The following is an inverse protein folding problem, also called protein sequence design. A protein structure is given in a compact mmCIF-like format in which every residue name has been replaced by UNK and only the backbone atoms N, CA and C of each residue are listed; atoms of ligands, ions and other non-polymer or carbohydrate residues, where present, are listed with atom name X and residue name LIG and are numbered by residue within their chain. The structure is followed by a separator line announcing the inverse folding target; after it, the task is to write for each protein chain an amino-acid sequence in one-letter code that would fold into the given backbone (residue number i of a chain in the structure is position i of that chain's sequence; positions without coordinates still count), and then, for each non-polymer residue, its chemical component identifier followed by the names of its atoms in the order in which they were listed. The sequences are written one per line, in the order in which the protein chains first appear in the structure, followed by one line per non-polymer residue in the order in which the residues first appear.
data_IF_201554467126
#
_entry.id   IF_201554467126
#
_cell.length_a   1.000
_cell.length_b   1.000
_cell.length_c   1.000
_cell.angle_alpha   90.00
_cell.angle_beta   90.00
_cell.angle_gamma   90.00
#
_symmetry.space_group_name_H-M   'P 1'
#
loop_
_entity.id
_entity.type
_entity.pdbx_description
1 polymer ?
#
# COMPACT_ATOMS: atom_id res chain seq x y z
N UNK A 1 18.72 22.11 5.67
CA UNK A 1 18.20 22.76 4.85
C UNK A 1 17.19 21.58 3.54
N UNK A 2 15.96 21.43 3.96
CA UNK A 2 15.01 20.68 3.17
C UNK A 2 14.79 21.41 1.84
N UNK A 3 15.37 20.93 0.73
CA UNK A 3 14.81 21.12 -0.87
C UNK A 3 13.46 21.24 -1.08
N UNK A 4 12.93 22.00 -1.91
CA UNK A 4 11.97 21.97 -2.32
C UNK A 4 11.77 20.25 -2.99
N UNK A 5 10.32 19.38 -2.65
CA UNK A 5 10.74 17.74 -3.25
C UNK A 5 8.86 18.23 -3.64
N UNK A 6 8.98 16.99 -4.44
CA UNK A 6 7.60 16.59 -5.01
C UNK A 6 7.21 15.22 -4.88
N UNK A 7 6.15 14.53 -4.46
CA UNK A 7 5.95 13.27 -3.88
C UNK A 7 4.67 12.74 -4.78
N UNK A 8 4.64 11.38 -5.85
CA UNK A 8 3.45 11.00 -6.36
C UNK A 8 3.32 9.68 -5.96
N UNK A 9 2.19 9.59 -5.52
CA UNK A 9 1.76 8.36 -5.36
C UNK A 9 0.99 7.70 -5.80
N UNK A 10 0.59 6.15 -6.14
CA UNK A 10 -0.06 5.69 -6.75
C UNK A 10 -0.20 3.88 -5.96
N UNK A 11 -1.51 3.33 -6.35
CA UNK A 11 -1.37 2.14 -5.55
C UNK A 11 -2.30 1.21 -6.60
N UNK A 12 -2.58 0.06 -6.09
CA UNK A 12 -2.70 -1.05 -6.83
C UNK A 12 -3.01 -1.55 -8.60
N UNK A 13 -1.60 -1.67 -8.42
CA UNK A 13 -1.39 -2.00 -10.17
C UNK A 13 -1.14 -3.29 -10.46
N UNK A 14 -1.00 -4.27 -9.70
CA UNK A 14 -1.71 -5.99 -9.59
C UNK A 14 -0.52 -6.11 -10.94
N UNK A 15 0.59 -5.58 -11.37
CA UNK A 15 0.95 -6.26 -12.32
C UNK A 15 2.20 -7.78 -11.65
N UNK A 16 1.58 -8.78 -13.03
CA UNK A 16 1.92 -10.09 -12.83
C UNK A 16 2.79 -10.67 -14.16
N UNK A 17 2.39 -11.98 -14.77
CA UNK A 17 3.40 -12.56 -15.84
C UNK A 17 2.24 -12.38 -16.21
N UNK A 18 1.36 -11.56 -16.55
CA UNK A 18 0.05 -11.13 -17.78
C UNK A 18 -0.41 -10.13 -17.65
N UNK A 19 -0.41 -8.97 -18.76
CA UNK A 19 -1.10 -7.92 -18.62
C UNK A 19 -2.67 -7.76 -19.15
N UNK A 20 -3.44 -9.26 -18.68
CA UNK A 20 -4.60 -9.02 -19.00
C UNK A 20 -6.02 -8.66 -18.23
N UNK A 21 -5.61 -7.40 -17.34
CA UNK A 21 -6.25 -6.61 -16.79
C UNK A 21 -6.45 -5.23 -17.79
N UNK A 22 -8.39 -5.68 -17.71
CA UNK A 22 -8.53 -4.51 -18.94
C UNK A 22 -8.35 -2.87 -19.16
N UNK A 23 -7.68 -2.17 -17.81
CA UNK A 23 -6.95 -0.76 -17.98
C UNK A 23 -5.91 -0.86 -17.98
N UNK A 24 -4.77 -2.39 -18.08
CA UNK A 24 -3.50 -2.51 -18.60
C UNK A 24 -2.72 -1.59 -18.08
N UNK A 25 -2.24 -2.01 -16.43
CA UNK A 25 -1.93 -0.53 -15.31
C UNK A 25 -0.32 -0.57 -16.51
N UNK A 26 0.43 -1.76 -16.94
CA UNK A 26 1.78 -1.86 -17.36
C UNK A 26 2.36 -1.22 -18.26
N UNK A 27 0.95 -1.07 -19.19
CA UNK A 27 1.17 -0.06 -20.44
C UNK A 27 0.76 1.50 -20.16
N UNK A 28 0.36 1.38 -19.14
CA UNK A 28 0.16 2.79 -18.60
C UNK A 28 1.30 3.82 -18.02
N UNK A 29 1.47 3.27 -16.88
CA UNK A 29 2.42 3.76 -15.91
C UNK A 29 3.24 4.11 -16.90
N UNK A 30 4.62 3.81 -18.01
CA UNK A 30 5.30 4.13 -18.60
C UNK A 30 5.11 5.67 -19.06
N UNK A 31 3.80 5.41 -19.02
CA UNK A 31 3.78 7.12 -19.97
C UNK A 31 3.54 8.15 -18.86
N UNK A 32 2.81 7.64 -17.84
CA UNK A 32 2.73 8.51 -16.84
C UNK A 32 4.33 9.01 -15.73
N UNK A 33 5.26 7.93 -15.67
CA UNK A 33 6.67 8.41 -15.24
C UNK A 33 6.76 9.22 -16.10
N UNK A 34 6.61 9.08 -17.50
CA UNK A 34 7.77 10.24 -18.39
C UNK A 34 7.46 11.27 -18.88
N UNK A 35 6.06 11.23 -18.52
CA UNK A 35 5.20 12.72 -18.45
C UNK A 35 5.15 13.69 -17.39
N UNK A 36 4.65 13.08 -16.67
CA UNK A 36 4.20 13.81 -15.00
C UNK A 36 5.49 13.63 -14.25
N UNK A 37 6.51 12.60 -14.35
CA UNK A 37 7.61 12.27 -13.13
C UNK A 37 9.03 13.13 -13.84
N UNK A 38 9.59 12.76 -15.39
CA UNK A 38 10.63 12.80 -15.77
C UNK A 38 10.66 14.24 -16.50
N UNK A 39 9.51 15.28 -16.46
CA UNK A 39 9.50 16.01 -17.32
C UNK A 39 9.61 17.42 -16.48
N UNK A 40 9.71 17.29 -14.82
CA UNK A 40 10.49 18.08 -13.90
C UNK A 40 11.69 18.09 -13.61
N UNK A 41 12.16 19.28 -14.33
CA UNK A 41 13.72 20.09 -13.02
C UNK A 41 13.92 20.30 -11.58
N UNK A 42 14.94 20.56 -11.17
CA UNK A 42 15.01 21.60 -10.26
C UNK A 42 14.75 21.04 -9.10
N UNK A 43 13.82 20.22 -8.65
CA UNK A 43 13.38 19.60 -7.10
C UNK A 43 13.86 18.38 -6.94
N UNK A 44 13.57 17.67 -5.90
CA UNK A 44 13.77 16.35 -4.87
C UNK A 44 12.26 15.63 -5.89
N UNK A 45 12.27 14.63 -6.06
CA UNK A 45 11.21 13.70 -6.96
C UNK A 45 10.82 12.50 -6.31
N UNK A 46 10.12 12.25 -6.15
CA UNK A 46 10.05 10.56 -5.21
C UNK A 46 8.49 10.09 -6.21
N UNK A 47 8.66 8.94 -6.45
CA UNK A 47 7.51 8.31 -6.44
C UNK A 47 7.12 7.24 -5.71
N UNK A 48 5.80 6.74 -4.97
CA UNK A 48 5.91 5.77 -4.20
C UNK A 48 4.18 4.96 -4.64
N UNK A 49 4.65 3.83 -4.61
CA UNK A 49 3.71 2.55 -4.92
C UNK A 49 3.29 2.22 -3.78
N UNK A 50 1.96 2.47 -3.54
CA UNK A 50 1.34 2.62 -2.21
C UNK A 50 0.55 1.62 -1.83
N UNK A 51 1.37 0.00 -1.53
CA UNK A 51 0.60 -1.05 -2.06
C UNK A 51 0.34 -2.16 -3.35
N UNK A 52 0.55 -2.78 -3.36
CA UNK A 52 -0.08 -3.98 -4.43
C UNK A 52 0.29 -3.39 -5.91
N UNK A 53 1.68 -3.16 -5.95
CA UNK A 53 2.38 -3.37 -7.34
C UNK A 53 2.78 -4.41 -8.15
N UNK A 54 2.87 -6.12 -7.06
CA UNK A 54 2.92 -7.20 -7.84
C UNK A 54 2.49 -7.99 -7.53
N UNK A 55 2.43 -9.14 -7.83
CA UNK A 55 1.45 -10.11 -7.42
C UNK A 55 2.40 -11.08 -7.22
N UNK A 56 3.19 -11.34 -5.91
CA UNK A 56 4.02 -12.00 -5.18
C UNK A 56 3.28 -12.64 -4.08
N UNK A 57 1.91 -12.91 -3.91
CA UNK A 57 1.31 -13.55 -2.82
C UNK A 57 1.51 -14.79 -2.52
N UNK A 58 1.86 -15.48 -1.27
CA UNK A 58 1.97 -16.50 -0.90
C UNK A 58 3.11 -17.44 -1.95
N UNK A 59 4.32 -16.80 -2.38
CA UNK A 59 4.64 -17.50 -2.78
C UNK A 59 6.45 -17.65 -1.82
N UNK A 60 6.92 -18.84 -1.77
CA UNK A 60 8.38 -18.84 -1.24
C UNK A 60 9.13 -17.96 -2.08
N UNK A 61 10.45 -17.59 -1.08
CA UNK A 61 11.57 -16.84 -1.04
C UNK A 61 11.85 -17.05 -2.85
N UNK A 62 12.21 -18.16 -3.14
CA UNK A 62 13.16 -18.44 -4.60
C UNK A 62 11.98 -18.54 -5.85
N UNK A 63 10.91 -18.79 -5.49
CA UNK A 63 9.88 -18.48 -6.29
C UNK A 63 9.46 -17.04 -6.11
N UNK A 64 9.21 -16.20 -5.20
CA UNK A 64 8.79 -14.27 -5.50
C UNK A 64 9.92 -13.99 -6.13
N UNK A 65 11.65 -14.45 -6.64
CA UNK A 65 12.63 -13.64 -6.87
C UNK A 65 12.29 -13.88 -8.56
N UNK A 66 12.00 -15.40 -8.76
CA UNK A 66 11.86 -15.39 -10.00
C UNK A 66 10.83 -15.58 -10.46
N UNK A 67 8.93 -14.96 -10.21
CA UNK A 67 8.37 -14.44 -10.30
C UNK A 67 8.57 -12.97 -10.23
N UNK A 68 9.43 -11.98 -9.82
CA UNK A 68 9.23 -10.68 -10.09
C UNK A 68 10.37 -10.67 -11.28
N UNK A 69 11.61 -11.56 -11.36
CA UNK A 69 11.84 -11.17 -12.70
C UNK A 69 11.06 -11.19 -13.85
N UNK A 70 10.11 -12.37 -14.18
CA UNK A 70 8.99 -13.19 -14.91
C UNK A 70 8.26 -11.41 -15.26
N UNK A 71 7.53 -11.09 -14.16
CA UNK A 71 6.87 -10.06 -14.41
C UNK A 71 7.56 -8.62 -15.18
N UNK A 72 8.74 -8.27 -14.18
CA UNK A 72 9.35 -7.35 -15.27
C UNK A 72 10.11 -7.85 -16.93
N UNK A 73 10.04 -8.91 -17.00
CA UNK A 73 10.45 -9.34 -18.28
C UNK A 73 8.83 -8.96 -19.28
N UNK A 74 7.63 -9.60 -18.41
CA UNK A 74 6.70 -9.20 -19.36
C UNK A 74 6.47 -7.29 -19.91
N UNK A 75 6.59 -7.05 -18.49
CA UNK A 75 6.37 -5.53 -18.81
C UNK A 75 7.82 -4.75 -18.51
N UNK A 76 8.38 -4.88 -19.65
CA UNK A 76 10.13 -4.52 -20.31
C UNK A 76 10.15 -2.78 -20.14
N UNK A 77 8.52 -1.89 -20.82
CA UNK A 77 8.94 -1.01 -20.53
C UNK A 77 8.20 -0.24 -19.32
N UNK A 78 7.39 -0.88 -18.85
CA UNK A 78 7.61 -0.01 -17.25
C UNK A 78 8.65 -0.22 -16.69
N UNK A 79 9.24 -1.51 -16.81
CA UNK A 79 10.84 -1.54 -16.07
C UNK A 79 11.75 -0.67 -16.37
N UNK A 80 11.86 -0.44 -17.88
CA UNK A 80 12.95 0.76 -18.19
C UNK A 80 12.42 2.14 -17.97
N UNK A 81 10.89 2.53 -17.85
CA UNK A 81 10.51 3.55 -17.19
C UNK A 81 10.84 4.17 -15.45
N UNK A 82 10.90 3.11 -14.78
CA UNK A 82 11.54 3.03 -13.79
C UNK A 82 12.97 2.77 -13.73
N UNK A 83 13.71 2.49 -14.15
CA UNK A 83 15.18 2.69 -14.49
C UNK A 83 15.59 3.88 -14.83
N UNK A 84 14.73 4.84 -15.66
CA UNK A 84 15.20 5.96 -16.35
C UNK A 84 14.60 6.83 -15.10
N UNK A 85 13.63 6.47 -14.61
CA UNK A 85 13.40 7.50 -13.19
C UNK A 85 14.78 7.53 -12.51
N UNK A 86 14.83 6.48 -11.61
CA UNK A 86 16.04 5.77 -10.65
C UNK A 86 17.40 6.84 -11.48
N UNK A 87 18.05 6.44 -12.55
CA UNK A 87 19.02 7.13 -13.45
C UNK A 87 19.00 8.52 -13.49
N UNK A 88 17.63 9.19 -13.39
CA UNK A 88 17.73 10.48 -13.08
C UNK A 88 17.46 10.92 -12.01
N UNK A 89 18.21 10.74 -10.99
CA UNK A 89 18.06 10.78 -9.37
C UNK A 89 16.48 10.58 -8.75
N UNK A 90 15.49 10.19 -9.65
CA UNK A 90 14.54 10.01 -8.65
C UNK A 90 14.47 9.26 -7.52
N UNK A 91 13.82 9.02 -6.57
CA UNK A 91 13.34 8.11 -5.69
C UNK A 91 12.26 7.70 -5.78
N UNK A 92 12.36 6.18 -5.83
CA UNK A 92 12.01 4.97 -5.80
C UNK A 92 11.03 4.40 -4.64
N UNK A 93 9.98 4.34 -4.32
CA UNK A 93 9.35 3.80 -2.53
C UNK A 93 8.40 2.74 -3.15
N UNK A 94 8.36 1.22 -2.42
CA UNK A 94 7.34 0.82 -2.48
C UNK A 94 6.89 0.17 -1.14
N UNK A 95 5.78 0.90 -0.93
CA UNK A 95 5.21 0.46 0.29
C UNK A 95 4.53 -0.96 0.07
N UNK A 96 4.30 -2.35 0.86
CA UNK A 96 4.19 -3.26 0.63
C UNK A 96 2.62 -3.23 0.91
N UNK A 97 1.94 -4.13 -0.32
CA UNK A 97 0.63 -4.24 -0.02
C UNK A 97 0.29 -5.71 1.00
N UNK A 98 -1.21 -6.53 0.33
CA UNK A 98 -1.06 -7.80 0.89
C UNK A 98 -1.05 -8.69 -0.41
N UNK A 99 -1.11 -7.98 -1.52
CA UNK A 99 -0.59 -9.05 -2.89
C UNK A 99 0.99 -8.97 -2.87
N UNK A 100 1.52 -8.21 -2.57
CA UNK A 100 3.22 -8.40 -2.70
C UNK A 100 3.96 -7.69 -1.06
N UNK A 101 3.32 -8.44 -0.07
CA UNK A 101 4.30 -8.52 1.21
C UNK A 101 5.43 -9.19 1.01
N UNK A 102 5.57 -10.51 0.12
CA UNK A 102 6.91 -11.20 -0.37
C UNK A 102 8.11 -9.95 -0.03
N UNK A 103 7.58 -8.77 -1.18
CA UNK A 103 8.80 -8.00 -1.26
C UNK A 103 9.37 -7.48 0.03
N UNK A 104 9.20 -7.35 0.79
CA UNK A 104 9.75 -6.93 1.84
C UNK A 104 10.85 -8.02 2.42
N UNK A 105 10.99 -9.59 2.03
CA UNK A 105 12.01 -9.81 2.03
C UNK A 105 13.16 -9.51 1.74
N UNK A 106 14.02 -9.53 2.60
CA UNK A 106 15.33 -8.70 2.38
C UNK A 106 16.30 -9.05 0.67
N UNK A 107 16.44 -10.16 0.58
CA UNK A 107 16.45 -10.42 -0.83
C UNK A 107 15.95 -10.34 -2.01
N UNK A 108 14.68 -9.80 -1.96
CA UNK A 108 13.51 -9.96 -3.23
C UNK A 108 13.71 -8.38 -3.33
N UNK A 109 13.58 -7.76 -1.98
CA UNK A 109 13.88 -6.06 -1.64
C UNK A 109 15.58 -5.92 -2.56
N UNK A 110 16.36 -6.14 -1.74
CA UNK A 110 17.63 -6.45 -2.34
C UNK A 110 17.56 -6.45 -4.10
N UNK A 111 16.85 -7.55 -4.61
CA UNK A 111 17.04 -8.08 -5.71
C UNK A 111 16.12 -6.86 -6.61
N UNK A 112 14.81 -6.56 -6.67
CA UNK A 112 14.73 -5.11 -7.20
C UNK A 112 15.32 -4.07 -7.22
N UNK A 113 16.01 -3.71 -5.68
CA UNK A 113 16.75 -2.61 -5.78
C UNK A 113 17.89 -2.66 -7.04
N UNK A 114 18.80 -4.03 -7.11
CA UNK A 114 19.53 -3.96 -8.37
C UNK A 114 19.26 -3.98 -9.55
N UNK A 115 18.13 -4.56 -10.07
CA UNK A 115 17.59 -4.74 -10.98
C UNK A 115 17.25 -2.80 -11.93
N UNK A 116 16.61 -2.34 -10.43
CA UNK A 116 16.04 -0.57 -11.40
C UNK A 116 17.18 0.20 -10.81
N UNK A 117 17.96 0.03 -10.13
CA UNK A 117 19.04 1.32 -9.94
C UNK A 117 20.44 0.22 -9.55
N UNK A 118 21.16 -0.32 -10.48
CA UNK A 118 22.21 -0.95 -10.50
C UNK A 118 23.91 -0.29 -9.58
N UNK A 119 23.15 0.83 -10.45
CA UNK A 119 24.43 2.03 -9.46
C UNK A 119 24.56 2.72 -8.62
N UNK A 120 23.24 2.79 -8.09
CA UNK A 120 22.51 3.82 -6.46
C UNK A 120 21.31 3.02 -6.39
N UNK A 121 21.80 1.84 -5.83
CA UNK A 121 20.79 1.01 -5.50
C UNK A 121 19.77 1.18 -4.02
N UNK A 122 20.19 2.30 -3.27
CA UNK A 122 19.99 2.98 -2.49
C UNK A 122 18.19 4.20 -2.69
N UNK A 123 18.48 4.34 -4.13
CA UNK A 123 17.24 4.79 -5.01
C UNK A 123 16.18 4.28 -4.64
N UNK A 124 16.29 2.85 -4.57
CA UNK A 124 15.04 1.46 -4.59
C UNK A 124 14.77 1.63 -3.21
N UNK A 125 13.88 1.62 -2.58
CA UNK A 125 13.21 1.63 -1.31
C UNK A 125 12.50 1.03 -0.89
N UNK A 126 12.26 -0.38 -0.32
CA UNK A 126 11.14 -1.28 0.28
C UNK A 126 10.80 -0.83 1.39
N UNK A 127 8.92 -0.50 2.06
CA UNK A 127 8.56 0.01 3.34
C UNK A 127 7.57 -1.53 3.23
N UNK A 128 7.92 -2.26 4.47
CA UNK A 128 7.50 -3.23 5.08
C UNK A 128 5.82 -2.93 5.41
N UNK A 129 5.82 -1.64 6.07
CA UNK A 129 4.69 -1.42 6.77
C UNK A 129 4.18 -0.24 6.33
N UNK A 130 5.18 1.00 6.10
CA UNK A 130 5.02 2.33 5.99
C UNK A 130 6.20 3.34 5.45
N UNK A 131 5.39 4.22 4.82
CA UNK A 131 6.77 5.43 4.75
C UNK A 131 6.56 6.43 5.53
N UNK A 132 7.02 7.00 6.03
CA UNK A 132 7.01 8.24 7.17
C UNK A 132 8.13 9.32 6.53
N UNK A 133 7.02 10.53 6.22
CA UNK A 133 7.98 11.24 5.87
C UNK A 133 7.86 12.48 7.25
N UNK A 134 8.43 13.06 7.82
CA UNK A 134 8.44 13.97 8.95
C UNK A 134 7.48 15.17 8.92
N UNK A 135 6.57 15.47 9.21
CA UNK A 135 5.51 16.55 9.18
C UNK A 135 4.93 16.83 7.51
N UNK A 136 5.55 15.83 6.90
CA UNK A 136 4.60 15.76 5.32
C UNK A 136 3.54 14.34 5.13
N UNK A 137 3.83 13.75 4.90
CA UNK A 137 3.10 12.27 4.79
C UNK A 137 3.37 11.44 5.10
N UNK A 138 2.42 10.61 5.68
CA UNK A 138 2.20 8.86 5.80
C UNK A 138 1.59 8.41 4.56
N UNK A 139 2.34 7.36 4.31
CA UNK A 139 1.77 6.34 3.23
C UNK A 139 1.77 4.66 3.56
N UNK A 140 0.44 4.00 3.95
CA UNK A 140 0.33 2.84 4.26
C UNK A 140 -0.65 2.46 2.83
N UNK A 141 -0.33 0.98 2.86
CA UNK A 141 -1.53 0.02 1.92
C UNK A 141 -2.70 0.20 2.34
N UNK A 142 -3.11 -0.20 3.83
CA UNK A 142 -4.09 0.31 4.23
C UNK A 142 -4.74 -1.42 5.10
N UNK A 143 -4.36 -2.49 4.28
CA UNK A 143 -4.83 -3.80 4.62
C UNK A 143 -4.46 -3.92 5.86
N UNK A 144 -3.96 -3.42 6.58
CA UNK A 144 -3.72 -3.72 8.58
C UNK A 144 -4.77 -3.35 9.09
N UNK A 145 -5.37 -2.58 8.40
CA UNK A 145 -6.90 -1.96 9.04
C UNK A 145 -7.76 -2.35 8.73
N UNK A 146 -7.80 -3.56 7.66
CA UNK A 146 -9.57 -4.25 6.96
C UNK A 146 -9.47 -5.34 7.51
N UNK A 147 -10.10 -5.67 8.54
CA UNK A 147 -10.14 -6.79 9.47
C UNK A 147 -10.33 -8.24 8.33
N UNK A 148 -10.47 -7.97 6.82
CA UNK A 148 -10.68 -9.40 6.13
C UNK A 148 -9.69 -9.42 4.93
N UNK A 149 -9.08 -8.41 4.94
CA UNK A 149 -7.38 -8.68 4.25
C UNK A 149 -6.03 -8.06 5.19
N UNK A 150 -6.23 -8.21 6.16
CA UNK A 150 -5.25 -7.68 7.36
C UNK A 150 -4.00 -9.34 7.35
N UNK A 151 -2.91 -8.83 7.19
CA UNK A 151 -1.63 -9.76 7.62
C UNK A 151 -1.07 -9.09 8.71
N UNK A 152 -1.47 -10.16 9.83
CA UNK A 152 -0.75 -10.02 11.31
C UNK A 152 0.79 -10.21 11.03
N UNK A 153 1.44 -9.31 12.00
CA UNK A 153 2.80 -9.47 12.72
C UNK A 153 3.65 -8.72 11.28
N UNK A 154 2.80 -7.68 10.44
CA UNK A 154 3.72 -7.23 9.31
C UNK A 154 4.87 -6.95 9.47
N UNK A 155 5.78 -6.66 10.30
CA UNK A 155 6.80 -6.22 10.29
C UNK A 155 8.16 -8.19 10.15
N UNK A 156 6.91 -8.86 11.03
CA UNK A 156 7.89 -10.22 10.71
C UNK A 156 7.87 -10.81 9.47
N UNK A 157 6.38 -10.82 9.27
CA UNK A 157 6.10 -11.02 7.71
C UNK A 157 7.21 -10.87 6.73
N UNK A 158 7.92 -9.53 7.11
CA UNK A 158 8.57 -8.78 6.28
C UNK A 158 9.57 -9.49 6.33
N UNK A 159 10.44 -9.51 7.37
CA UNK A 159 11.71 -10.33 7.58
C UNK A 159 11.98 -11.42 7.10
N UNK A 160 11.07 -12.51 7.34
CA UNK A 160 10.79 -13.74 7.51
C UNK A 160 9.74 -14.61 6.47
N UNK A 161 9.26 -13.37 5.59
CA UNK A 161 8.39 -13.98 5.10
C UNK A 161 6.96 -14.40 5.29
N UNK A 162 5.73 -14.60 4.39
CA UNK A 162 4.76 -15.03 4.65
C UNK A 162 4.34 -16.74 4.86
N UNK A 163 5.12 -17.59 4.77
CA UNK A 163 5.33 -19.04 4.59
C UNK A 163 4.64 -19.56 5.85
N UNK A 164 4.65 -19.42 6.98
CA UNK A 164 4.38 -19.34 8.26
C UNK A 164 2.86 -18.91 8.46
N UNK A 165 2.02 -18.09 8.04
CA UNK A 165 0.64 -17.39 7.91
C UNK A 165 -0.43 -17.83 7.36
N UNK A 166 -1.10 -18.10 7.87
CA UNK A 166 -2.86 -18.80 7.61
C UNK A 166 -3.22 -17.12 6.90
N UNK A 167 -3.79 -17.99 5.47
CA UNK A 167 -4.38 -17.02 4.34
C UNK A 167 -5.48 -16.06 5.60
N UNK A 168 -5.48 -14.35 4.89
CA UNK A 168 -6.67 -13.63 5.62
C UNK A 168 -8.20 -14.14 5.36
N UNK A 169 -8.92 -13.84 6.22
CA UNK A 169 -10.15 -14.66 6.47
C UNK A 169 -11.47 -14.41 4.88
N UNK A 170 -11.25 -13.64 4.21
CA UNK A 170 -11.69 -13.19 2.75
C UNK A 170 -10.64 -14.10 1.73
N UNK A 171 -9.60 -14.13 2.21
CA UNK A 171 -8.96 -15.55 1.09
C UNK A 171 -9.50 -16.78 1.24
N UNK A 172 -9.44 -17.15 2.99
CA UNK A 172 -9.52 -18.20 3.01
C UNK A 172 -11.53 -19.12 2.99
N UNK A 173 -12.38 -17.96 2.82
CA UNK A 173 -13.61 -18.02 2.25
C UNK A 173 -13.39 -18.26 0.65
N UNK A 174 -13.04 -17.51 0.03
CA UNK A 174 -12.55 -17.82 -1.23
C UNK A 174 -11.82 -18.86 -1.96
N UNK A 175 -10.91 -19.91 -1.28
CA UNK A 175 -10.14 -20.54 -1.35
C UNK A 175 -10.44 -22.21 -0.94
N UNK A 176 -11.73 -22.14 0.12
CA UNK A 176 -12.15 -23.51 0.19
C UNK A 176 -13.24 -23.85 -0.74
N UNK A 177 -12.91 -24.99 -1.13
CA UNK A 177 -13.61 -25.46 -2.54
C UNK A 177 -14.88 -26.04 -2.16
N UNK A 178 -15.15 -26.02 -1.43
CA UNK A 178 -16.76 -26.29 -0.65
C UNK A 178 -17.16 -25.63 -1.52
N UNK A 179 -19.13 -26.03 -1.75
CA UNK A 179 -19.84 -25.47 -2.26
C UNK A 179 -20.64 -25.22 -0.83
N UNK A 180 -20.73 -25.52 0.32
CA UNK A 180 -21.62 -24.86 1.70
C UNK A 180 -20.97 -23.76 2.36
N UNK A 181 -22.27 -22.38 2.57
CA UNK A 181 -21.30 -21.81 2.48
C UNK A 181 -21.17 -21.75 4.47
N UNK A 182 -21.19 -22.99 4.68
CA UNK A 182 -21.24 -23.08 6.29
C UNK A 182 -19.76 -23.50 7.01
N UNK A 183 -19.16 -24.60 5.98
CA UNK A 183 -17.67 -24.88 5.63
C UNK A 183 -17.01 -23.58 5.14
N UNK A 184 -17.36 -22.82 4.32
CA UNK A 184 -16.37 -21.82 4.53
C UNK A 184 -16.30 -20.55 5.52
N UNK A 185 -17.50 -20.62 5.66
CA UNK A 185 -17.59 -19.89 7.36
C UNK A 185 -16.45 -20.04 8.13
N UNK A 186 -16.46 -21.33 8.37
CA UNK A 186 -16.08 -22.13 9.17
C UNK A 186 -14.13 -22.13 9.12
N UNK A 187 -14.18 -22.05 7.31
CA UNK A 187 -12.58 -21.55 7.50
C UNK A 187 -12.03 -20.46 7.54
N UNK A 188 -13.37 -19.43 7.31
CA UNK A 188 -12.98 -18.08 8.11
C UNK A 188 -12.96 -17.21 9.59
N UNK A 189 -13.63 -18.64 10.39
CA UNK A 189 -13.60 -18.87 11.40
C UNK A 189 -12.35 -19.13 12.35
N UNK A 190 -11.81 -20.10 11.30
CA UNK A 190 -10.38 -20.64 11.82
C UNK A 190 -9.25 -19.84 11.50
N UNK A 191 -9.50 -18.73 10.47
CA UNK A 191 -8.32 -17.95 9.63
C UNK A 191 -8.40 -16.80 10.71
N UNK A 192 -9.69 -16.79 11.45
CA UNK A 192 -9.94 -15.56 12.08
C UNK A 192 -8.97 -15.77 13.26
N UNK A 193 -9.28 -17.13 14.13
CA UNK A 193 -7.98 -17.49 15.37
C UNK A 193 -7.06 -17.81 14.89
N UNK A 194 -6.68 -18.43 13.64
CA UNK A 194 -5.29 -17.78 13.70
C UNK A 194 -4.39 -16.56 13.63
N UNK A 195 -4.74 -15.90 12.77
CA UNK A 195 -4.93 -14.65 12.48
C UNK A 195 -4.14 -13.67 14.20
N UNK A 196 -5.77 -14.05 15.18
CA UNK A 196 -5.23 -13.67 16.55
C UNK A 196 -4.52 -14.38 17.14
N UNK A 197 -4.26 -15.78 17.14
CA UNK A 197 -2.84 -16.60 17.44
C UNK A 197 -1.54 -15.85 17.16
N UNK A 198 -1.38 -15.53 15.97
CA UNK A 198 -0.19 -15.17 15.14
C UNK A 198 0.09 -13.98 15.95
N UNK A 199 -0.68 -12.79 16.33
CA UNK A 199 -1.10 -11.45 16.63
C UNK A 199 -0.42 -11.39 18.20
N UNK A 200 -0.17 -12.87 19.00
CA UNK A 200 0.13 -12.67 20.67
C UNK A 200 1.91 -13.01 20.37
N UNK A 201 2.05 -13.13 19.19
CA UNK A 201 4.10 -13.34 18.88
C UNK A 201 4.06 -12.15 18.59
N UNK A 202 3.52 -10.59 18.80
CA UNK A 202 4.08 -9.76 18.61
C UNK A 202 4.25 -8.89 19.79
N UNK A 203 3.73 -9.90 21.24
CA UNK A 203 4.32 -9.87 22.28
C UNK A 203 5.88 -10.17 22.70
N UNK A 204 6.37 -11.14 21.78
CA UNK A 204 7.79 -11.83 21.80
C UNK A 204 8.72 -10.91 21.65
N UNK A 205 10.18 -10.77 22.87
CA UNK A 205 11.31 -9.87 22.42
C UNK A 205 11.70 -9.54 21.85
N UNK A 206 11.33 -10.63 20.43
CA UNK A 206 12.38 -10.24 19.24
C UNK A 206 12.02 -9.43 18.34
N UNK A 207 10.05 -9.35 18.60
CA UNK A 207 9.45 -8.45 18.16
C UNK A 207 9.52 -6.79 18.02
N UNK A 208 10.24 -6.34 19.28
CA UNK A 208 10.36 -5.39 19.99
C UNK A 208 11.76 -4.63 19.18
N UNK A 209 12.87 -5.81 19.39
CA UNK A 209 13.65 -5.94 18.58
C UNK A 209 13.28 -5.07 16.79
N UNK A 210 12.01 -5.28 16.39
CA UNK A 210 12.05 -5.54 15.27
C UNK A 210 11.33 -3.86 15.13
N UNK A 211 10.48 -3.38 15.88
CA UNK A 211 9.90 -2.09 16.51
C UNK A 211 11.33 -1.27 16.49
N UNK A 212 12.02 -1.62 16.97
CA UNK A 212 13.79 -0.76 17.22
C UNK A 212 13.90 -0.28 16.46
N UNK A 213 14.21 -1.17 15.35
CA UNK A 213 14.94 -1.37 13.51
C UNK A 213 14.43 -0.16 12.93
N UNK A 214 12.39 -0.21 13.37
CA UNK A 214 11.54 0.13 12.36
C UNK A 214 11.14 1.97 12.58
N UNK A 215 11.57 1.78 14.18
CA UNK A 215 11.31 3.04 14.55
C UNK A 215 12.93 4.15 13.96
N UNK A 216 13.56 3.60 14.20
CA UNK A 216 15.02 4.24 13.35
C UNK A 216 14.69 4.54 11.71
N UNK A 217 14.30 3.46 11.53
CA UNK A 217 14.07 3.44 10.13
C UNK A 217 13.04 5.09 9.21
N UNK A 218 12.04 4.93 10.45
CA UNK A 218 10.95 5.61 9.87
C UNK A 218 11.29 7.09 11.27
N UNK A 219 12.39 7.38 11.70
CA UNK A 219 12.78 8.38 12.06
C UNK A 219 11.49 8.99 13.09
N UNK A 220 10.95 7.98 13.39
CA UNK A 220 9.74 7.92 14.50
C UNK A 220 10.23 7.64 15.97
N UNK A 221 9.72 7.92 17.23
CA UNK A 221 10.12 7.65 18.33
C UNK A 221 9.10 5.82 18.49
N UNK A 222 10.03 5.12 19.81
CA UNK A 222 9.70 3.91 19.57
C UNK A 222 8.62 3.50 20.45
N UNK A 223 7.67 5.28 20.94
CA UNK A 223 6.60 4.61 22.09
C UNK A 223 5.16 5.01 21.03
N UNK A 224 5.56 6.01 19.65
CA UNK A 224 4.61 5.99 18.71
C UNK A 224 4.43 5.26 17.86
N UNK A 225 5.56 4.25 17.45
CA UNK A 225 5.25 3.33 16.64
C UNK A 225 4.83 1.72 17.52
N UNK A 226 5.14 1.68 18.75
CA UNK A 226 4.24 0.64 19.55
C UNK A 226 3.04 0.76 19.99
N UNK A 227 2.25 1.97 20.31
CA UNK A 227 1.17 2.71 20.06
C UNK A 227 0.45 2.68 18.46
N UNK A 228 1.27 2.77 17.22
CA UNK A 228 0.50 2.74 15.79
C UNK A 228 0.42 0.79 16.22
N UNK A 229 1.45 0.10 16.19
CA UNK A 229 1.16 -1.54 16.29
C UNK A 229 0.57 -2.17 16.94
N UNK A 230 -0.08 -1.29 17.97
CA UNK A 230 -1.08 -1.75 18.61
C UNK A 230 -3.00 -1.20 18.08
N UNK A 231 -2.88 -0.14 17.52
CA UNK A 231 -3.52 0.47 16.71
C UNK A 231 -4.39 -0.75 15.50
N UNK A 232 -2.94 -1.68 15.15
CA UNK A 232 -3.00 -2.23 13.68
C UNK A 232 -3.71 -3.72 14.39
N UNK A 233 -3.54 -4.33 15.92
CA UNK A 233 -3.59 -5.41 16.30
C UNK A 233 -5.59 -6.07 15.79
N UNK A 234 -5.44 -7.51 15.57
CA UNK A 234 -6.22 -8.44 15.54
C UNK A 234 -6.56 -8.64 16.10
N UNK A 235 -8.36 -8.65 16.39
CA UNK A 235 -9.08 -9.37 17.16
C UNK A 235 -10.38 -10.12 16.43
N UNK A 236 -10.61 -11.78 16.97
CA UNK A 236 -11.64 -12.47 16.03
C UNK A 236 -12.85 -11.87 16.56
N UNK A 237 -13.19 -11.19 17.41
CA UNK A 237 -14.59 -10.24 18.07
C UNK A 237 -14.95 -9.25 17.45
N UNK A 238 -14.01 -8.48 16.38
CA UNK A 238 -14.19 -7.63 15.73
C UNK A 238 -13.91 -8.27 14.29
N UNK A 239 -13.36 -8.87 14.01
CA UNK A 239 -13.23 -9.58 12.50
C UNK A 239 -14.48 -10.42 12.02
N UNK A 240 -14.74 -11.35 12.82
CA UNK A 240 -16.17 -12.33 12.64
C UNK A 240 -17.45 -11.51 12.03
N UNK A 241 -17.94 -10.68 12.83
CA UNK A 241 -19.27 -9.83 12.35
C UNK A 241 -18.91 -8.70 11.43
N UNK A 242 -17.94 -8.60 11.00
CA UNK A 242 -17.73 -7.72 9.42
C UNK A 242 -17.38 -8.78 8.73
N UNK A 243 -16.91 -9.47 8.78
CA UNK A 243 -16.69 -11.14 7.79
C UNK A 243 -18.43 -11.35 7.66
N UNK A 244 -19.09 -11.85 8.19
CA UNK A 244 -20.34 -12.04 8.63
C UNK A 244 -21.09 -11.16 7.98
N UNK A 245 -21.43 -10.29 8.27
CA UNK A 245 -22.14 -8.87 7.51
C UNK A 245 -21.69 -7.90 6.04
N UNK A 246 -20.34 -8.13 5.63
CA UNK A 246 -19.93 -7.94 4.36
C UNK A 246 -20.41 -9.70 3.11
N UNK A 247 -20.71 -10.67 3.97
CA UNK A 247 -21.03 -12.00 3.38
C UNK A 247 -22.65 -12.39 3.43
N UNK A 248 -23.51 -11.34 4.13
CA UNK A 248 -24.82 -11.44 4.05
C UNK A 248 -25.08 -9.81 3.29
N UNK A 249 -24.40 -9.31 2.82
CA UNK A 249 -24.83 -8.09 2.46
C UNK A 249 -24.04 -8.24 0.42
N UNK A 250 -22.99 -8.68 0.18
CA UNK A 250 -22.36 -9.49 -0.59
C UNK A 250 -23.93 -10.52 -1.71
N UNK A 251 -24.72 -11.05 -0.33
CA UNK A 251 -25.43 -12.40 -0.40
C UNK A 251 -26.97 -11.62 -1.25
N UNK A 252 -26.98 -10.87 -0.62
CA UNK A 252 -28.25 -9.51 -1.13
C UNK A 252 -27.81 -8.73 -1.75
N UNK A 253 -27.18 -8.33 -2.57
CA UNK A 253 -26.55 -7.81 -3.93
C UNK A 253 -26.28 -6.21 -3.21
N UNK A 254 -25.72 -5.84 -2.06
CA UNK A 254 -25.81 -4.33 -1.49
C UNK A 254 -24.68 -4.11 -1.78
N UNK A 255 -23.79 -3.28 -1.98
CA UNK A 255 -22.31 -2.52 -1.65
C UNK A 255 -23.06 -1.27 -0.67
N UNK A 256 -22.01 -1.08 0.64
CA UNK A 256 -21.89 -0.85 1.90
C UNK A 256 -21.13 0.54 0.70
N UNK A 257 -21.86 1.50 1.55
CA UNK A 257 -21.48 3.16 1.25
C UNK A 257 -20.98 3.74 1.82
N UNK A 258 -19.84 4.39 2.35
CA UNK A 258 -19.31 5.37 3.50
C UNK A 258 -18.83 6.45 2.65
N UNK A 259 -18.93 7.47 2.35
CA UNK A 259 -18.65 8.69 2.48
C UNK A 259 -17.11 9.50 2.95
N UNK A 260 -16.45 8.65 4.38
CA UNK A 260 -15.74 9.65 5.14
C UNK A 260 -14.53 8.12 5.23
N UNK A 261 -13.23 9.44 5.74
CA UNK A 261 -11.90 8.63 5.53
C UNK A 261 -11.80 7.56 6.52
N UNK A 262 -11.58 6.59 6.64
CA UNK A 262 -11.52 5.66 7.46
C UNK A 262 -11.41 6.03 8.86
N UNK A 263 -11.78 5.56 9.88
CA UNK A 263 -12.05 5.80 11.55
C UNK A 263 -10.55 4.90 12.15
N UNK A 264 -9.92 4.17 11.05
CA UNK A 264 -8.35 3.41 11.54
C UNK A 264 -7.06 4.87 11.08
N UNK A 265 -7.49 5.98 9.95
CA UNK A 265 -6.84 6.33 9.39
C UNK A 265 -6.60 7.82 10.10
N UNK A 266 -7.74 7.90 10.81
CA UNK A 266 -7.95 9.05 11.69
C UNK A 266 -7.23 8.45 13.69
N UNK A 267 -7.42 7.52 13.80
CA UNK A 267 -6.78 6.49 15.41
C UNK A 267 -4.90 7.29 14.96
N UNK A 268 -4.34 6.76 13.76
CA UNK A 268 -3.12 6.51 13.25
C UNK A 268 -2.54 7.63 13.09
N UNK A 269 -3.28 9.05 12.37
CA UNK A 269 -3.05 10.68 12.72
C UNK A 269 -3.22 10.90 13.85
N UNK A 270 -4.05 10.71 14.69
CA UNK A 270 -3.86 11.31 16.44
C UNK A 270 -3.07 10.71 16.96
N UNK A 271 -2.48 9.53 16.89
CA UNK A 271 -1.57 8.77 17.56
C UNK A 271 0.07 9.61 17.19
N UNK A 272 0.14 9.82 16.01
CA UNK A 272 1.39 10.92 15.75
C UNK A 272 1.09 12.46 16.03
N UNK A 273 0.22 12.79 15.84
CA UNK A 273 -0.11 13.89 16.46
C UNK A 273 0.36 14.17 17.87
N UNK A 274 -0.19 13.43 18.99
CA UNK A 274 0.12 13.07 20.32
C UNK A 274 1.33 12.93 20.73
N UNK A 275 2.44 12.39 20.08
CA UNK A 275 3.94 12.24 19.82
C UNK A 275 4.70 12.86 18.95
N UNK A 276 3.97 14.11 18.66
CA UNK A 276 4.49 15.50 17.97
C UNK A 276 4.93 14.97 16.65
N UNK A 277 4.68 14.26 15.93
CA UNK A 277 5.19 13.62 14.87
C UNK A 277 3.75 13.36 13.57
N UNK A 278 3.11 14.61 14.13
CA UNK A 278 2.01 14.78 13.23
C UNK A 278 2.22 14.80 11.70
N UNK A 279 1.66 14.68 10.61
CA UNK A 279 2.00 15.25 9.39
C UNK A 279 0.39 15.46 8.45
N UNK A 280 1.02 16.66 7.51
CA UNK A 280 0.34 17.14 6.57
C UNK A 280 -1.01 16.04 6.18
N UNK A 281 -0.39 15.04 5.12
CA UNK A 281 -1.06 13.71 4.80
C UNK A 281 -1.19 12.56 5.09
N UNK A 282 -1.96 12.07 5.06
CA UNK A 282 -2.37 10.18 5.27
C UNK A 282 -2.67 10.18 3.78
N UNK A 283 -2.13 9.01 3.70
CA UNK A 283 -2.35 8.24 1.90
C UNK A 283 -2.31 6.91 1.68
N UNK A 284 -3.54 6.21 1.24
CA UNK A 284 -3.38 5.02 0.93
C UNK A 284 -4.30 4.13 0.33
N UNK A 285 -3.81 3.25 -0.40
CA UNK A 285 -4.16 2.55 -1.56
C UNK A 285 -5.71 1.38 -1.57
N UNK A 286 -5.73 0.77 -0.47
CA UNK A 286 -6.24 -0.49 -0.06
C UNK A 286 -7.77 -0.50 -0.99
N UNK A 287 -8.48 0.82 -0.44
CA UNK A 287 -9.90 0.60 -0.89
C UNK A 287 -10.54 0.64 -2.31
N UNK A 288 -9.72 0.50 -3.38
CA UNK A 288 -9.78 0.97 -4.56
C UNK A 288 -10.39 1.73 -5.23
N UNK A 289 -10.86 2.95 -4.17
CA UNK A 289 -11.53 3.95 -4.13
C UNK A 289 -10.72 5.50 -4.10
N UNK A 290 -10.40 5.97 -5.39
CA UNK A 290 -10.23 7.52 -5.24
C UNK A 290 -11.06 8.46 -3.98
N UNK A 291 -10.54 9.24 -3.18
CA UNK A 291 -10.82 9.62 -2.41
C UNK A 291 -10.39 10.64 -1.52
N UNK A 292 -10.53 11.88 -1.22
CA UNK A 292 -10.12 13.06 -0.67
C UNK A 292 -10.98 13.35 0.26
N UNK A 293 -10.37 13.81 1.76
CA UNK A 293 -10.89 14.06 2.78
C UNK A 293 -10.51 14.60 3.67
N UNK A 294 -11.05 15.51 4.82
CA UNK A 294 -10.40 15.69 6.01
C UNK A 294 -10.92 14.35 6.90
N UNK A 295 -9.87 14.44 7.88
CA UNK A 295 -9.85 13.43 9.12
C UNK A 295 -10.64 14.15 10.25
N UNK A 296 -11.45 14.33 10.68
CA UNK A 296 -12.23 14.66 11.50
C UNK A 296 -11.72 14.98 13.14
N UNK A 297 -10.91 16.11 13.91
CA UNK A 297 -10.50 16.55 15.01
C UNK A 297 -9.21 15.95 14.60
N UNK A 298 -8.45 16.47 13.17
CA UNK A 298 -6.90 16.12 13.29
C UNK A 298 -6.69 17.17 12.13
N UNK A 299 -5.38 17.60 12.10
CA UNK A 299 -4.92 18.35 11.04
C UNK A 299 -4.73 17.81 9.94
N UNK A 300 -4.03 16.00 9.37
CA UNK A 300 -3.98 15.76 8.82
C UNK A 300 -5.51 15.68 7.82
N UNK A 301 -5.17 15.73 6.27
CA UNK A 301 -5.82 15.35 5.33
C UNK A 301 -5.64 13.74 4.76
N UNK A 302 -6.56 13.26 4.70
CA UNK A 302 -6.69 11.74 3.53
C UNK A 302 -6.60 11.93 2.23
N UNK A 303 -6.28 11.16 2.14
CA UNK A 303 -6.07 10.65 0.54
C UNK A 303 -6.05 9.10 0.36
N UNK A 304 -7.11 8.67 -0.32
CA UNK A 304 -6.88 7.26 -0.76
C UNK A 304 -6.59 7.71 -1.87
N UNK A 305 -5.61 6.64 -2.95
CA UNK A 305 -5.37 6.77 -4.10
C UNK A 305 -6.32 5.99 -5.23
N UNK A 306 -7.11 5.07 -4.66
CA UNK A 306 -8.06 4.68 -5.65
C UNK A 306 -7.28 3.45 -6.03
N UNK A 307 -7.31 3.18 -7.77
CA UNK A 307 -6.59 1.88 -8.08
C UNK A 307 -6.78 1.85 -9.55
N UNK A 308 -4.97 1.14 -10.11
CA UNK A 308 -4.84 1.31 -11.47
C UNK A 308 -5.19 0.39 -12.35
N UNK A 309 -6.02 -0.86 -11.16
CA UNK A 309 -6.80 -1.88 -11.93
C UNK A 309 -8.20 -2.04 -12.16
N UNK A 310 -8.52 -2.77 -13.20
CA UNK A 310 -10.02 -2.72 -13.25
C UNK A 310 -11.23 -3.33 -12.18
N UNK A 311 -10.88 -3.94 -11.04
CA UNK A 311 -11.57 -3.53 -9.87
C UNK A 311 -11.90 -1.86 -9.24
N UNK A 312 -12.44 -0.90 -10.38
CA UNK A 312 -12.46 0.08 -9.27
C UNK A 312 -14.12 0.70 -8.33
N UNK A 313 -14.13 1.13 -8.02
CA UNK A 313 -14.65 1.63 -6.40
C UNK A 313 -15.13 2.66 -6.26
N UNK A 314 -16.31 2.74 -6.07
CA UNK A 314 -17.18 4.11 -5.03
C UNK A 314 -17.37 5.07 -6.76
N UNK A 315 -17.10 6.84 -6.16
CA UNK A 315 -17.72 7.64 -7.14
C UNK A 315 -16.14 7.81 -7.78
N UNK A 316 -16.12 8.28 -9.58
CA UNK A 316 -14.88 8.95 -9.55
C UNK A 316 -14.66 8.91 -11.31
N UNK A 317 -14.01 10.05 -11.21
CA UNK A 317 -13.61 9.80 -13.17
C UNK A 317 -13.05 8.38 -13.45
N UNK A 318 -12.02 7.67 -12.94
CA UNK A 318 -11.97 6.82 -13.42
C UNK A 318 -12.98 5.20 -13.25
N UNK A 319 -13.96 5.97 -12.70
CA UNK A 319 -14.89 5.10 -12.63
C UNK A 319 -15.81 4.98 -14.28
N UNK A 320 -16.25 6.28 -14.65
CA UNK A 320 -16.95 6.81 -16.20
C UNK A 320 -15.74 6.68 -17.40
N UNK A 321 -14.57 6.53 -16.81
CA UNK A 321 -13.10 6.56 -17.61
C UNK A 321 -12.34 5.56 -17.77
N UNK A 322 -12.29 4.55 -17.58
CA UNK A 322 -11.49 3.74 -18.24
C UNK A 322 -9.62 4.09 -18.07
N UNK A 323 -9.28 5.03 -19.10
CA UNK A 323 -8.52 5.73 -18.83
C UNK A 323 -7.69 6.92 -18.39
N UNK A 324 -8.51 6.88 -17.28
CA UNK A 324 -8.10 8.06 -16.42
C UNK A 324 -7.66 7.02 -14.94
N UNK A 325 -6.45 6.98 -14.51
CA UNK A 325 -5.55 6.80 -13.57
C UNK A 325 -5.11 7.62 -12.62
N UNK A 326 -6.21 7.35 -11.08
CA UNK A 326 -6.01 8.36 -9.74
C UNK A 326 -4.34 8.00 -8.98
N UNK A 327 -3.99 9.41 -8.64
CA UNK A 327 -2.79 9.20 -8.25
C UNK A 327 -2.83 10.71 -7.15
N UNK A 328 -1.85 10.45 -6.39
CA UNK A 328 -1.66 11.72 -5.20
C UNK A 328 -0.86 12.20 -5.62
N UNK A 329 -0.64 13.67 -5.26
CA UNK A 329 -0.02 14.71 -5.63
C UNK A 329 0.28 15.34 -4.10
N UNK A 330 1.81 15.65 -3.84
CA UNK A 330 2.42 16.17 -2.67
C UNK A 330 3.44 17.35 -2.75
N UNK A 331 3.38 18.32 -3.19
CA UNK A 331 4.80 19.44 -2.95
C UNK A 331 4.73 19.53 -1.71
N UNK A 332 6.46 19.38 -1.44
CA UNK A 332 6.85 20.47 -0.71
C UNK A 332 7.75 21.72 -0.82
N UNK A 333 7.42 22.70 -0.49
CA UNK A 333 8.12 24.01 -0.72
C UNK A 333 9.42 24.26 0.40
N UNK A 334 10.54 24.97 -0.21
CA UNK A 334 11.76 25.21 0.89
C UNK A 334 11.36 25.32 2.17
N UNK A 335 10.47 26.19 2.17
CA UNK A 335 10.17 26.41 3.71
C UNK A 335 9.62 24.98 4.55
N UNK A 336 9.28 23.86 3.50
CA UNK A 336 8.80 22.77 4.42
C UNK A 336 7.26 22.59 4.49
N UNK A 337 6.61 23.86 4.05
CA UNK A 337 5.01 23.53 3.75
C UNK A 337 4.54 22.46 2.71
N UNK A 338 3.63 21.35 3.15
CA UNK A 338 3.24 20.79 2.38
C UNK A 338 1.76 20.74 1.86
N UNK A 339 1.68 21.00 0.37
CA UNK A 339 0.56 21.05 -0.34
C UNK A 339 0.02 19.78 -1.12
N UNK A 340 -0.89 20.09 -2.14
CA UNK A 340 -1.34 18.14 -2.62
C UNK A 340 -2.52 18.46 -2.62
N UNK A 341 -3.35 17.35 -3.43
CA UNK A 341 -4.22 16.67 -3.42
C UNK A 341 -4.52 15.08 -4.22
N UNK A 342 -5.18 14.91 -4.87
CA UNK A 342 -5.97 13.78 -5.31
C UNK A 342 -5.88 14.76 -6.90
N UNK A 343 -5.15 13.48 -8.14
CA UNK A 343 -5.06 13.76 -9.50
C UNK A 343 -5.75 12.85 -10.36
N UNK A 344 -6.02 12.89 -11.80
CA UNK A 344 -5.91 11.92 -12.32
C UNK A 344 -5.22 12.35 -13.52
N UNK A 345 -4.49 10.90 -14.11
CA UNK A 345 -3.90 11.40 -15.27
C UNK A 345 -4.31 10.46 -16.70
N UNK A 346 -4.30 11.05 -17.72
CA UNK A 346 -4.64 9.98 -18.57
C UNK A 346 -3.26 10.32 -19.85
N UNK A 347 -3.83 8.75 -20.31
CA UNK A 347 -2.84 8.12 -21.89
C UNK A 347 -2.82 9.04 -22.65
N UNK A 348 -4.17 9.81 -22.94
CA UNK A 348 -4.47 10.52 -24.20
C UNK A 348 -4.48 12.16 -24.42
N UNK A 349 -3.77 12.38 -23.06
CA UNK A 349 -3.94 13.94 -23.06
C UNK A 349 -4.49 14.68 -21.58
N UNK A 350 -2.99 15.17 -21.02
CA UNK A 350 -3.54 15.97 -19.91
C UNK A 350 -3.98 15.51 -18.89
N UNK A 351 -2.93 15.87 -17.57
CA UNK A 351 -3.51 15.23 -15.89
C UNK A 351 -5.10 16.43 -16.11
N UNK A 352 -6.17 15.87 -15.43
CA UNK A 352 -7.37 16.67 -14.76
C UNK A 352 -7.43 16.40 -13.44
N UNK A 353 -7.69 17.97 -12.97
CA UNK A 353 -8.17 18.10 -11.42
C UNK A 353 -8.98 17.51 -11.07
N UNK A 354 -9.22 16.58 -9.58
CA UNK A 354 -10.22 16.33 -9.60
C UNK A 354 -11.61 16.99 -9.48
#
# INVERSE_FOLDING_TARGET
MNGAARWWLLSDLHLGVSDDDPRRPGAALPGFLRREVLAGAGTQRHVVFVGDTFELVGLAEDESLARLESILIQHLDTFRALDACAARGVQLHFVCGNHDVELARPSVAAHLSALLSPLEPTRVQVHPWFLHVPHVLVAEHGHQHHALHRIPEVLRSAINGTDQLNLPPLAAWNADPSSSRLSRAGAVARSCLASELAERRIREPEYDEMLQSESLRLALDEAALRDLARLSRFRTVSALPRAATRMMLAAAGHRIAGEVGPAAARRFARTLEEHGSGVAWYVSGHTHRALESALEGCTTRYINTGTWCSDVRGRGPDQLDHRSFPYALVDVDSNGAASGGLRYWRADGGSAAA
#
